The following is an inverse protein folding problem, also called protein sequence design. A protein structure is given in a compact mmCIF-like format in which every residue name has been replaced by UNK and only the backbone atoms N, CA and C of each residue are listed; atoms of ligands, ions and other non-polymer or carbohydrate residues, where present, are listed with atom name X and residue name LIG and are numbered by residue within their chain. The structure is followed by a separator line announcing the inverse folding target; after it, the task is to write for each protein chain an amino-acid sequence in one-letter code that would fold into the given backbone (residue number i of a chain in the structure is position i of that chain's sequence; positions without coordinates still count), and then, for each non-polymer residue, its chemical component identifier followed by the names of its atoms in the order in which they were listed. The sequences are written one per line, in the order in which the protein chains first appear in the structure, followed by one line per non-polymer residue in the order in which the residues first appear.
data_IF_779130690710
#
_entry.id   IF_779130690710
#
_cell.length_a   1.000
_cell.length_b   1.000
_cell.length_c   1.000
_cell.angle_alpha   90.00
_cell.angle_beta   90.00
_cell.angle_gamma   90.00
#
_symmetry.space_group_name_H-M   'P 1'
#
loop_
_entity.id
_entity.type
_entity.pdbx_description
1 polymer ?
#
# COMPACT_ATOMS: atom_id res chain seq x y z
N UNK A 1 -7.37 29.32 6.98
CA UNK A 1 -6.49 30.22 6.89
C UNK A 1 -5.11 29.60 6.96
N UNK A 2 -4.45 29.54 6.18
CA UNK A 2 -2.67 28.77 6.16
C UNK A 2 -1.59 29.61 6.77
N UNK A 3 -1.21 29.17 8.07
CA UNK A 3 -0.21 30.17 8.59
C UNK A 3 1.38 30.19 8.48
N UNK A 4 2.01 31.18 8.22
CA UNK A 4 3.20 31.30 7.83
C UNK A 4 4.21 29.29 8.35
N UNK A 5 3.75 28.96 9.41
CA UNK A 5 4.62 28.19 10.34
C UNK A 5 3.91 26.35 9.04
N UNK A 6 2.89 26.37 8.86
CA UNK A 6 1.79 25.23 8.29
C UNK A 6 2.74 25.27 6.47
N UNK A 7 3.04 26.27 5.87
CA UNK A 7 3.83 26.53 4.75
C UNK A 7 5.12 26.09 4.84
N UNK A 8 5.47 26.37 5.72
CA UNK A 8 7.36 26.02 6.11
C UNK A 8 7.53 24.45 6.21
N UNK A 9 6.73 24.29 7.13
CA UNK A 9 6.41 22.63 7.27
C UNK A 9 5.85 21.29 6.15
N UNK A 10 5.57 22.56 5.18
CA UNK A 10 4.88 21.57 4.00
C UNK A 10 6.32 21.86 2.88
N UNK A 11 7.09 22.45 2.84
CA UNK A 11 8.51 22.75 2.66
C UNK A 11 9.90 21.81 2.85
N UNK A 12 9.47 21.40 4.22
CA UNK A 12 10.39 20.75 4.83
C UNK A 12 10.19 19.27 4.54
N UNK A 13 8.85 18.95 4.98
CA UNK A 13 8.59 17.39 4.80
C UNK A 13 7.98 16.87 3.49
N UNK A 14 7.65 17.51 2.57
CA UNK A 14 7.27 17.06 1.29
C UNK A 14 8.33 17.12 0.45
N UNK A 15 8.81 16.02 -0.31
CA UNK A 15 9.75 15.85 -1.46
C UNK A 15 9.04 16.71 -2.72
N UNK A 16 10.07 17.00 -3.27
CA UNK A 16 10.38 17.89 -4.81
C UNK A 16 9.03 16.91 -5.75
N UNK A 17 8.56 17.58 -6.55
CA UNK A 17 7.47 16.84 -7.45
C UNK A 17 8.78 16.16 -8.47
N UNK A 18 10.03 16.64 -8.35
CA UNK A 18 11.24 15.71 -9.60
C UNK A 18 10.78 14.30 -9.18
N UNK A 19 10.61 13.50 -7.87
CA UNK A 19 10.82 12.88 -7.17
C UNK A 19 9.56 12.10 -7.03
N UNK A 20 8.78 12.05 -8.20
CA UNK A 20 7.49 11.64 -8.80
C UNK A 20 7.53 11.21 -10.27
N UNK A 21 9.19 11.37 -10.73
CA UNK A 21 9.13 11.00 -12.76
C UNK A 21 9.43 9.88 -12.28
N UNK A 22 9.04 9.30 -13.59
CA UNK A 22 9.44 7.54 -13.65
C UNK A 22 11.01 7.80 -14.07
N UNK A 23 10.91 8.55 -15.06
CA UNK A 23 12.39 8.96 -15.52
C UNK A 23 13.76 9.51 -14.28
N UNK A 24 13.54 10.03 -13.68
CA UNK A 24 13.95 10.72 -12.38
C UNK A 24 14.55 9.00 -11.40
N UNK A 25 13.65 8.49 -10.98
CA UNK A 25 13.69 7.19 -10.75
C UNK A 25 14.56 6.18 -11.41
N UNK A 26 14.31 6.43 -12.50
CA UNK A 26 14.93 5.17 -13.57
C UNK A 26 13.95 4.05 -13.65
N UNK A 27 12.84 4.02 -13.72
CA UNK A 27 11.94 2.94 -14.09
C UNK A 27 11.45 2.74 -14.61
N UNK A 28 11.09 1.53 -15.09
CA UNK A 28 10.42 1.03 -16.83
C UNK A 28 9.53 1.71 -17.54
N UNK A 29 10.10 2.47 -18.69
CA UNK A 29 9.29 3.36 -18.91
C UNK A 29 7.89 1.87 -20.40
N UNK A 30 7.08 1.68 -19.85
CA UNK A 30 5.83 1.15 -20.61
C UNK A 30 5.23 1.88 -22.27
N UNK A 31 4.36 3.01 -21.58
CA UNK A 31 4.25 3.60 -22.45
C UNK A 31 3.64 5.25 -22.02
N UNK A 32 3.19 6.11 -22.68
CA UNK A 32 2.66 7.65 -22.00
C UNK A 32 1.71 7.62 -21.15
N UNK A 33 0.71 6.69 -21.45
CA UNK A 33 -0.86 6.35 -20.37
C UNK A 33 -0.35 5.82 -18.69
N UNK A 34 0.36 4.87 -18.96
CA UNK A 34 1.17 4.20 -17.96
C UNK A 34 1.65 5.16 -17.26
N UNK A 35 2.92 6.00 -17.33
CA UNK A 35 3.89 6.74 -17.19
C UNK A 35 2.85 8.05 -16.47
N UNK A 36 1.52 8.59 -17.05
CA UNK A 36 1.05 9.67 -16.29
C UNK A 36 -0.04 9.20 -15.33
N UNK A 37 -0.26 7.83 -15.80
CA UNK A 37 -0.81 7.53 -14.23
C UNK A 37 -0.24 7.27 -13.02
N UNK A 38 1.08 6.76 -13.25
CA UNK A 38 1.70 6.73 -11.91
C UNK A 38 2.58 7.60 -11.49
N UNK A 39 2.71 8.69 -12.22
CA UNK A 39 3.17 9.93 -11.87
C UNK A 39 2.15 11.23 -11.13
N UNK A 40 0.64 11.06 -11.82
CA UNK A 40 0.03 11.56 -11.17
C UNK A 40 -0.41 10.84 -10.12
N UNK A 41 -0.34 9.51 -9.61
CA UNK A 41 -0.50 9.37 -8.44
C UNK A 41 0.59 9.58 -7.53
N UNK A 42 2.01 9.69 -8.03
CA UNK A 42 2.86 10.23 -6.98
C UNK A 42 2.23 11.29 -6.58
N UNK A 43 2.34 12.56 -7.27
CA UNK A 43 2.38 13.75 -7.21
C UNK A 43 0.76 13.92 -6.16
N UNK A 44 -0.39 13.03 -6.66
CA UNK A 44 -1.41 13.13 -5.61
C UNK A 44 -1.34 13.07 -4.17
N UNK A 45 -0.09 11.62 -4.01
CA UNK A 45 0.09 11.65 -2.68
C UNK A 45 0.89 12.24 -2.01
N UNK A 46 1.80 13.14 -2.83
CA UNK A 46 2.82 14.44 -2.16
C UNK A 46 1.79 15.75 -1.99
N UNK A 47 0.93 15.61 -2.90
CA UNK A 47 -0.50 16.77 -2.31
C UNK A 47 -0.69 16.45 -0.91
N UNK A 48 -1.45 15.33 -0.87
CA UNK A 48 -1.85 15.15 0.41
C UNK A 48 -0.99 14.76 2.01
N UNK A 49 0.17 14.98 1.98
CA UNK A 49 1.37 14.61 2.69
C UNK A 49 1.70 15.98 2.70
N UNK A 50 1.32 16.98 1.83
CA UNK A 50 1.38 18.02 2.05
C UNK A 50 0.71 19.16 2.64
N UNK A 51 -0.40 18.29 2.33
CA UNK A 51 -1.93 19.41 3.01
C UNK A 51 -1.82 19.23 4.59
N UNK A 52 -1.50 17.65 4.80
CA UNK A 52 -1.43 16.95 6.15
C UNK A 52 -0.20 18.02 6.62
N UNK A 53 1.01 17.97 6.47
CA UNK A 53 1.94 18.95 6.93
C UNK A 53 1.31 20.32 7.06
N UNK A 54 0.75 21.14 6.20
CA UNK A 54 -0.06 22.88 5.93
C UNK A 54 -1.01 22.56 7.51
N UNK A 55 -1.66 21.82 7.36
CA UNK A 55 -3.40 22.34 8.01
C UNK A 55 -2.86 22.63 9.95
N UNK A 56 -3.72 22.98 10.27
CA UNK A 56 -3.43 23.52 11.88
C UNK A 56 -4.31 22.22 12.55
N UNK A 57 -5.28 22.25 12.17
CA UNK A 57 -6.08 20.96 12.58
C UNK A 57 -6.09 19.93 11.67
N UNK A 58 -6.27 18.66 12.20
CA UNK A 58 -6.23 17.56 11.37
C UNK A 58 -7.79 17.02 10.39
N UNK A 59 -8.95 17.67 11.28
CA UNK A 59 -9.83 18.19 10.51
C UNK A 59 -10.12 18.85 8.76
N UNK A 60 -9.09 19.57 8.91
CA UNK A 60 -9.55 20.83 8.19
C UNK A 60 -8.74 20.42 6.75
N UNK A 61 -8.02 18.84 6.60
CA UNK A 61 -7.65 18.41 5.29
C UNK A 61 -8.16 17.88 4.70
N UNK A 62 -9.83 17.36 5.37
CA UNK A 62 -11.41 17.51 4.15
C UNK A 62 -11.43 17.65 3.43
N UNK A 63 -11.63 19.32 3.06
CA UNK A 63 -12.00 19.60 2.06
C UNK A 63 -11.19 19.14 0.93
N UNK A 64 -9.76 19.72 0.70
CA UNK A 64 -8.50 19.24 0.16
C UNK A 64 -8.28 17.75 -0.48
N UNK A 65 -8.87 17.02 0.40
CA UNK A 65 -8.86 15.66 -0.10
C UNK A 65 -9.76 15.41 -0.74
N UNK A 66 -11.10 15.75 -0.64
CA UNK A 66 -12.76 15.66 -1.14
C UNK A 66 -12.24 16.19 -2.35
N UNK A 67 -11.45 17.11 -2.85
CA UNK A 67 -11.27 17.93 -4.68
C UNK A 67 -10.77 16.92 -5.16
N UNK A 68 -9.91 16.41 -4.92
CA UNK A 68 -9.31 14.73 -5.55
C UNK A 68 -9.86 14.16 -6.03
N UNK A 69 -9.64 13.84 -7.27
CA UNK A 69 -10.79 13.06 -8.02
C UNK A 69 -10.83 11.23 -7.54
N UNK A 70 -11.61 11.09 -7.90
CA UNK A 70 -12.27 9.30 -6.75
C UNK A 70 -10.99 8.95 -7.26
N UNK A 71 -10.50 8.20 -8.68
CA UNK A 71 -9.57 7.59 -8.94
C UNK A 71 -8.37 7.21 -7.98
N UNK A 72 -7.96 9.03 -7.70
CA UNK A 72 -6.18 8.83 -6.85
C UNK A 72 -6.64 9.64 -5.59
N UNK A 73 -7.86 9.67 -5.49
CA UNK A 73 -8.40 9.93 -3.49
C UNK A 73 -7.68 9.36 -2.26
N UNK A 74 -7.70 8.07 -2.98
CA UNK A 74 -7.26 6.97 -1.76
C UNK A 74 -5.50 7.10 -1.48
N UNK A 75 -4.90 7.83 -2.80
CA UNK A 75 -3.45 7.60 -2.42
C UNK A 75 -3.10 9.66 -1.82
N UNK A 76 -3.66 10.34 -2.43
CA UNK A 76 -3.88 11.66 -1.39
C UNK A 76 -4.05 11.19 0.52
N UNK A 77 -5.11 9.92 0.75
CA UNK A 77 -5.27 9.63 2.05
C UNK A 77 -4.49 9.41 2.56
N UNK A 78 -3.26 8.49 1.60
CA UNK A 78 -1.87 7.76 1.71
C UNK A 78 -1.31 8.83 2.40
N UNK A 79 -0.73 9.84 1.58
CA UNK A 79 -0.16 10.96 1.85
C UNK A 79 -0.74 11.78 3.01
N UNK A 80 -1.76 12.23 3.16
CA UNK A 80 -2.03 12.35 4.71
C UNK A 80 -1.70 12.15 5.59
N UNK A 81 -1.77 10.53 5.49
CA UNK A 81 -1.38 9.81 6.97
C UNK A 81 -0.12 9.64 7.45
N UNK A 82 0.56 9.61 6.20
CA UNK A 82 1.99 9.62 6.49
C UNK A 82 2.45 11.61 6.92
N UNK A 83 1.88 12.63 6.46
CA UNK A 83 1.96 13.24 7.00
C UNK A 83 1.45 13.71 8.21
N UNK A 84 0.92 13.03 9.33
CA UNK A 84 0.33 13.06 10.27
C UNK A 84 1.07 12.84 11.21
N UNK A 85 1.39 11.33 11.11
CA UNK A 85 2.50 10.10 11.24
C UNK A 85 3.80 10.99 11.69
N UNK A 86 4.15 11.66 10.66
CA UNK A 86 5.65 12.56 11.13
C UNK A 86 5.41 13.32 11.77
N UNK A 87 4.35 14.53 11.46
CA UNK A 87 4.00 15.33 12.70
C UNK A 87 4.24 14.91 14.04
N UNK A 88 3.28 13.71 14.44
CA UNK A 88 3.04 12.89 15.95
C UNK A 88 4.19 12.22 16.25
N UNK A 89 5.48 11.84 15.24
CA UNK A 89 6.78 11.32 15.87
C UNK A 89 7.76 12.62 16.21
N UNK A 90 7.67 13.67 15.79
CA UNK A 90 8.17 14.89 15.90
C UNK A 90 8.54 15.11 17.63
N UNK A 91 9.71 15.61 18.17
CA UNK A 91 9.48 15.72 19.76
C UNK A 91 8.64 17.37 20.29
N UNK A 92 8.59 18.20 19.36
CA UNK A 92 7.44 18.99 19.94
C UNK A 92 6.01 18.92 18.75
N UNK A 93 4.90 19.47 19.65
CA UNK A 93 3.45 19.92 19.29
C UNK A 93 3.00 18.68 19.61
N UNK A 94 1.27 18.59 19.22
CA UNK A 94 0.51 17.47 19.38
C UNK A 94 0.92 16.45 18.89
N UNK A 95 0.92 14.81 19.78
CA UNK A 95 0.88 13.84 19.16
C UNK A 95 -0.22 13.14 18.65
N UNK A 96 -1.43 13.52 18.41
CA UNK A 96 -3.03 12.87 18.18
C UNK A 96 -3.60 13.06 17.14
N UNK A 97 -2.55 13.61 16.17
CA UNK A 97 -2.94 13.55 14.56
C UNK A 97 -3.29 12.21 13.69
N UNK A 98 -2.55 11.82 13.80
CA UNK A 98 -2.79 10.74 12.28
C UNK A 98 -4.21 9.51 13.59
N UNK A 99 -4.28 9.73 14.64
CA UNK A 99 -5.24 8.90 15.82
C UNK A 99 -7.14 10.06 15.40
N UNK A 100 -6.45 10.95 15.49
CA UNK A 100 -7.78 12.25 14.90
C UNK A 100 -8.26 12.09 13.78
N UNK A 101 -7.32 11.88 12.67
CA UNK A 101 -7.13 11.84 11.32
C UNK A 101 -8.21 10.50 11.11
N UNK A 102 -7.67 8.99 11.66
CA UNK A 102 -8.35 7.94 11.64
C UNK A 102 -9.57 7.83 12.61
N UNK A 103 -9.99 8.36 13.69
CA UNK A 103 -11.47 8.70 14.60
C UNK A 103 -11.97 9.87 13.50
N UNK A 104 -11.57 10.28 12.45
CA UNK A 104 -12.68 11.18 11.62
C UNK A 104 -12.34 10.84 10.32
N UNK A 105 -12.22 11.98 9.19
CA UNK A 105 -11.91 11.92 8.18
C UNK A 105 -11.49 10.73 7.23
N UNK A 106 -10.03 10.00 8.09
CA UNK A 106 -9.37 8.95 7.53
C UNK A 106 -9.71 7.59 7.76
N UNK A 107 -11.03 7.23 8.63
CA UNK A 107 -11.30 5.94 9.17
C UNK A 107 -12.15 5.31 6.98
N UNK A 108 -12.93 5.91 6.25
CA UNK A 108 -13.13 4.98 5.36
C UNK A 108 -11.58 5.09 4.62
N UNK A 109 -10.93 5.64 4.53
CA UNK A 109 -9.30 5.15 4.41
C UNK A 109 -8.52 4.30 4.98
N UNK A 110 -8.73 3.88 6.11
CA UNK A 110 -7.91 3.24 7.33
C UNK A 110 -6.91 2.58 6.33
N UNK A 111 -7.07 1.42 5.36
CA UNK A 111 -6.23 0.41 4.98
C UNK A 111 -4.73 1.79 4.21
N UNK A 112 -5.38 2.11 3.71
CA UNK A 112 -4.55 3.52 2.84
C UNK A 112 -3.41 4.51 3.87
N UNK A 113 -4.79 4.55 4.90
CA UNK A 113 -3.88 5.55 6.27
C UNK A 113 -3.04 4.09 6.81
N UNK A 114 -3.28 3.63 7.41
CA UNK A 114 -1.75 2.82 7.96
C UNK A 114 -0.57 2.74 6.77
N UNK A 115 -1.09 2.36 5.93
CA UNK A 115 0.07 2.13 4.40
C UNK A 115 0.86 3.67 4.80
N UNK A 116 0.41 4.87 4.61
CA UNK A 116 0.87 5.88 4.87
C UNK A 116 2.03 5.84 5.95
N UNK A 117 1.44 5.69 7.15
CA UNK A 117 2.07 5.15 8.43
C UNK A 117 3.26 4.51 8.21
N UNK A 118 3.73 3.57 7.61
CA UNK A 118 4.59 2.66 7.37
C UNK A 118 5.48 3.60 6.49
N UNK A 119 5.15 4.20 5.14
CA UNK A 119 5.95 5.45 4.78
C UNK A 119 6.45 6.33 5.69
N UNK A 120 5.82 7.21 6.90
CA UNK A 120 6.23 7.81 7.61
C UNK A 120 7.37 7.35 8.15
N UNK A 121 7.39 5.90 8.83
CA UNK A 121 8.38 4.84 9.48
C UNK A 121 9.82 4.60 8.81
N UNK A 122 9.32 4.46 7.47
CA UNK A 122 11.01 4.59 6.44
C UNK A 122 11.82 5.69 6.12
N UNK A 123 10.68 6.87 6.96
CA UNK A 123 11.79 7.98 6.95
C UNK A 123 12.18 8.28 8.34
N UNK A 124 11.54 7.87 9.17
CA UNK A 124 12.23 8.60 11.13
C UNK A 124 12.69 7.32 11.30
N UNK A 125 13.58 7.65 12.41
CA UNK A 125 15.03 6.70 12.57
C UNK A 125 13.45 5.92 13.92
N UNK A 126 14.03 4.70 14.18
CA UNK A 126 13.56 3.50 14.83
C UNK A 126 12.88 3.90 15.86
N UNK A 127 13.88 5.19 16.90
CA UNK A 127 13.43 5.15 18.50
C UNK A 127 11.90 6.04 18.20
N UNK A 128 11.75 6.47 17.42
CA UNK A 128 10.42 7.34 16.70
C UNK A 128 9.02 6.25 16.65
N UNK A 129 9.37 5.00 15.67
CA UNK A 129 8.01 4.77 15.22
C UNK A 129 7.28 3.97 16.75
N UNK A 130 7.68 3.82 17.94
CA UNK A 130 6.57 3.78 19.16
C UNK A 130 5.82 5.11 19.32
N UNK A 131 5.61 6.08 18.60
CA UNK A 131 4.97 6.80 18.63
C UNK A 131 3.83 6.71 17.73
N UNK A 132 3.81 5.81 16.61
CA UNK A 132 3.23 6.22 15.32
C UNK A 132 2.71 4.92 15.20
N UNK A 133 3.18 3.81 15.95
CA UNK A 133 2.83 2.59 15.35
C UNK A 133 1.61 2.38 15.79
N UNK A 134 0.36 1.46 14.25
CA UNK A 134 -0.69 1.52 14.83
C UNK A 134 -1.20 0.70 15.72
N UNK A 135 -1.78 0.56 16.43
CA UNK A 135 -2.49 -0.08 17.74
C UNK A 135 -3.30 -1.36 17.46
N UNK A 136 -3.86 -1.49 16.16
CA UNK A 136 -4.71 -2.53 15.22
C UNK A 136 -4.15 -3.69 15.54
N UNK A 137 -4.41 -4.77 16.23
CA UNK A 137 -3.36 -6.49 15.98
C UNK A 137 -3.76 -7.04 14.74
N UNK A 138 -4.46 -6.61 13.90
CA UNK A 138 -5.03 -7.19 12.85
C UNK A 138 -4.26 -6.16 11.65
N UNK A 139 -4.41 -4.67 11.47
CA UNK A 139 -4.18 -4.07 10.49
C UNK A 139 -3.02 -3.74 10.72
N UNK A 140 -1.95 -3.24 11.91
CA UNK A 140 -0.31 -3.02 12.09
C UNK A 140 0.44 -3.49 10.89
N UNK A 141 0.14 -4.96 10.17
CA UNK A 141 1.19 -5.41 9.53
C UNK A 141 1.03 -4.51 7.91
N UNK A 142 0.13 -3.63 7.99
CA UNK A 142 -0.29 -3.00 6.91
C UNK A 142 0.86 -1.64 6.58
N UNK A 143 1.35 -1.17 7.92
CA UNK A 143 2.35 -0.73 8.08
C UNK A 143 3.79 -1.05 7.70
N UNK A 144 4.22 -2.37 7.82
CA UNK A 144 5.19 -2.75 7.09
C UNK A 144 5.06 -3.25 5.44
N UNK A 145 4.34 -3.05 5.47
CA UNK A 145 3.55 -3.23 3.59
C UNK A 145 4.38 -2.05 3.33
N UNK A 146 3.47 -0.46 3.58
CA UNK A 146 3.86 0.90 3.90
C UNK A 146 5.21 0.93 3.63
N UNK A 147 6.20 0.68 4.26
CA UNK A 147 7.57 0.44 4.57
C UNK A 147 8.31 -0.29 3.34
N UNK A 148 7.89 -1.13 3.24
CA UNK A 148 8.43 -2.24 2.52
C UNK A 148 8.29 -1.26 0.74
N UNK A 149 6.96 -1.00 0.44
CA UNK A 149 6.71 0.10 -0.48
C UNK A 149 8.03 1.22 -0.68
N UNK A 150 7.93 1.83 0.41
CA UNK A 150 8.97 3.08 0.79
C UNK A 150 10.48 2.63 0.20
N UNK A 151 10.85 1.27 0.45
CA UNK A 151 12.35 1.07 0.94
C UNK A 151 12.24 0.57 -0.76
N UNK A 152 11.83 -0.08 -1.49
CA UNK A 152 11.77 -0.48 -2.67
C UNK A 152 11.48 0.49 -4.39
N UNK A 153 10.81 1.66 -3.76
CA UNK A 153 10.42 2.72 -4.63
C UNK A 153 11.82 3.57 -4.65
N UNK A 154 12.18 3.69 -3.31
CA UNK A 154 13.39 5.10 -2.99
C UNK A 154 15.00 4.22 -3.12
N UNK A 155 15.05 3.05 -3.02
CA UNK A 155 16.24 2.14 -2.92
C UNK A 155 16.19 0.81 -3.93
N UNK A 156 15.81 1.44 -4.70
CA UNK A 156 15.80 -0.03 -6.56
C UNK A 156 16.59 -0.83 -6.25
N UNK A 157 18.05 -0.33 -6.56
CA UNK A 157 18.86 -0.91 -6.53
C UNK A 157 19.17 -2.01 -5.36
N UNK A 158 19.07 -1.89 -3.97
CA UNK A 158 18.90 -2.28 -2.80
C UNK A 158 18.18 -3.67 -2.82
N UNK A 159 16.50 -2.95 -2.93
CA UNK A 159 15.67 -3.99 -2.91
C UNK A 159 15.09 -4.49 -3.81
N UNK A 160 15.62 -4.14 -5.35
CA UNK A 160 15.14 -4.55 -6.38
C UNK A 160 16.04 -5.08 -6.98
N UNK A 161 17.05 -4.70 -7.36
CA UNK A 161 18.21 -5.18 -8.11
C UNK A 161 18.78 -6.53 -7.61
N UNK A 162 19.47 -6.00 -6.12
CA UNK A 162 20.15 -6.57 -5.52
C UNK A 162 18.81 -8.10 -4.19
N UNK A 163 17.86 -7.77 -4.08
CA UNK A 163 17.26 -8.41 -3.72
C UNK A 163 17.19 -8.36 -2.10
N UNK A 164 17.59 -6.98 -1.70
CA UNK A 164 17.79 -7.45 -0.05
C UNK A 164 16.60 -7.89 0.58
N UNK A 165 16.89 -8.49 1.89
CA UNK A 165 16.12 -8.81 2.71
C UNK A 165 16.84 -7.99 4.08
N UNK A 166 15.54 -7.72 5.01
CA UNK A 166 15.71 -7.36 6.14
C UNK A 166 15.80 -8.34 6.84
N UNK A 167 17.23 -8.67 7.19
CA UNK A 167 17.56 -9.35 8.82
C UNK A 167 17.20 -9.25 9.88
N UNK A 168 16.76 -10.12 10.84
CA UNK A 168 16.32 -8.83 11.98
C UNK A 168 15.67 -8.12 12.93
N UNK A 169 14.44 -7.76 11.71
CA UNK A 169 13.71 -6.49 11.63
C UNK A 169 12.76 -7.13 12.90
N UNK A 170 12.77 -6.42 14.09
CA UNK A 170 11.93 -6.80 15.26
C UNK A 170 10.68 -5.71 15.40
N UNK A 171 9.23 -6.65 15.02
CA UNK A 171 8.34 -5.99 15.01
C UNK A 171 7.05 -6.24 16.79
N UNK A 172 6.72 -5.50 17.12
CA UNK A 172 6.42 -6.02 18.54
C UNK A 172 5.07 -6.93 18.08
N UNK A 173 4.35 -7.01 17.08
CA UNK A 173 3.12 -7.85 16.60
C UNK A 173 4.15 -9.21 16.36
N UNK A 174 5.52 -9.44 16.06
CA UNK A 174 6.00 -10.49 15.41
C UNK A 174 6.49 -11.25 16.53
N UNK A 175 5.62 -11.96 17.43
CA UNK A 175 6.41 -12.72 18.53
C UNK A 175 7.39 -13.88 18.22
N UNK A 176 7.17 -14.18 17.27
CA UNK A 176 8.01 -15.58 16.58
C UNK A 176 8.98 -14.80 15.83
N UNK A 177 9.38 -14.16 15.41
CA UNK A 177 10.05 -12.88 14.73
C UNK A 177 10.19 -13.44 13.06
N UNK A 178 8.99 -13.95 12.37
CA UNK A 178 9.19 -14.93 11.21
C UNK A 178 8.47 -14.32 10.40
N UNK A 179 7.51 -13.09 10.85
CA UNK A 179 6.68 -12.47 9.86
C UNK A 179 6.72 -11.28 9.29
N UNK A 180 7.62 -10.49 9.87
CA UNK A 180 7.92 -9.16 9.63
C UNK A 180 8.22 -9.17 8.20
N UNK A 181 9.23 -9.71 7.71
CA UNK A 181 9.64 -10.10 6.15
C UNK A 181 8.86 -10.16 5.27
N UNK A 182 7.88 -11.12 5.94
CA UNK A 182 6.80 -10.96 4.20
C UNK A 182 5.84 -10.01 4.21
N UNK A 183 5.55 -9.33 5.58
CA UNK A 183 4.89 -8.31 5.55
C UNK A 183 5.71 -7.29 4.91
N UNK A 184 6.79 -6.77 5.09
CA UNK A 184 7.13 -5.82 3.61
C UNK A 184 7.71 -6.35 2.25
N UNK A 185 7.64 -7.67 2.07
CA UNK A 185 7.78 -8.68 1.03
C UNK A 185 6.31 -8.07 -0.17
N UNK A 186 5.57 -7.96 0.78
CA UNK A 186 4.13 -7.41 0.29
C UNK A 186 4.09 -6.30 -0.40
N UNK A 187 4.39 -4.98 0.42
CA UNK A 187 5.13 -3.47 0.40
C UNK A 187 6.01 -3.86 -0.59
N UNK A 188 7.08 -3.88 -1.16
CA UNK A 188 7.80 -4.56 -2.12
C UNK A 188 7.11 -5.10 -3.28
N UNK A 189 6.43 -6.04 -2.90
CA UNK A 189 5.66 -6.66 -4.61
C UNK A 189 4.68 -5.11 -5.21
N UNK A 190 3.96 -4.98 -4.22
CA UNK A 190 3.34 -3.27 -4.93
C UNK A 190 4.27 -2.32 -5.80
N UNK A 191 5.15 -2.06 -4.83
CA UNK A 191 6.31 -1.15 -5.38
C UNK A 191 6.82 -1.85 -7.16
N UNK A 192 6.78 -2.72 -6.91
CA UNK A 192 7.47 -3.61 -8.29
C UNK A 192 6.63 -3.19 -9.48
N UNK A 193 5.48 -3.31 -9.09
CA UNK A 193 4.41 -2.44 -10.43
C UNK A 193 4.23 -1.45 -10.78
N UNK A 194 5.16 -0.52 -9.88
CA UNK A 194 5.31 0.72 -10.45
C UNK A 194 6.81 0.95 -10.87
N UNK A 195 7.89 -0.09 -10.36
CA UNK A 195 9.17 0.33 -10.76
C UNK A 195 9.35 -0.25 -12.02
N UNK A 196 8.08 -1.37 -12.55
CA UNK A 196 7.89 -1.92 -13.79
C UNK A 196 6.57 -1.11 -14.64
N UNK A 197 6.77 -0.63 -14.22
CA UNK A 197 5.75 0.91 -15.06
C UNK A 197 4.36 0.25 -15.55
N UNK A 198 4.06 -0.21 -14.62
CA UNK A 198 2.56 -1.25 -15.02
C UNK A 198 2.79 -2.52 -16.63
N UNK A 199 4.26 -2.41 -16.52
CA UNK A 199 4.05 -3.84 -17.56
C UNK A 199 4.18 -5.29 -17.21
N UNK A 200 2.94 -6.20 -17.57
CA UNK A 200 2.71 -7.30 -16.61
C UNK A 200 3.66 -8.22 -16.83
N UNK A 201 4.50 -7.99 -17.86
CA UNK A 201 5.53 -9.15 -18.31
C UNK A 201 6.92 -8.77 -17.70
N UNK A 202 7.13 -7.51 -17.27
CA UNK A 202 8.25 -6.61 -16.66
C UNK A 202 8.27 -7.25 -14.98
N UNK A 203 7.12 -6.90 -14.24
CA UNK A 203 6.52 -6.81 -13.24
C UNK A 203 6.56 -8.17 -13.09
N UNK A 204 6.40 -9.30 -13.83
CA UNK A 204 6.76 -10.76 -13.38
C UNK A 204 7.92 -11.18 -13.50
N UNK A 205 8.70 -10.41 -14.47
CA UNK A 205 10.13 -10.95 -14.29
C UNK A 205 10.94 -10.20 -13.37
N UNK A 206 10.55 -9.26 -13.06
CA UNK A 206 11.09 -8.54 -11.64
C UNK A 206 11.03 -9.89 -10.36
N UNK A 207 9.91 -10.00 -10.04
CA UNK A 207 9.00 -11.05 -8.97
C UNK A 207 9.87 -12.50 -9.34
N UNK A 208 10.18 -12.79 -10.22
CA UNK A 208 10.76 -13.66 -10.80
C UNK A 208 12.34 -13.70 -9.96
N UNK A 209 12.91 -12.53 -10.13
CA UNK A 209 14.47 -12.52 -9.74
C UNK A 209 14.89 -13.16 -8.49
N UNK A 210 13.65 -12.51 -7.97
CA UNK A 210 13.94 -13.07 -6.01
C UNK A 210 13.51 -14.73 -6.13
N UNK A 211 14.57 -14.75 -4.87
CA UNK A 211 14.06 -16.23 -4.08
C UNK A 211 13.26 -16.28 -3.95
N UNK A 212 12.61 -17.58 -4.28
CA UNK A 212 11.48 -18.65 -4.33
C UNK A 212 10.54 -18.40 -3.40
N UNK A 213 11.05 -18.41 -2.40
CA UNK A 213 9.74 -18.31 -1.03
C UNK A 213 9.79 -17.05 -0.89
N UNK A 214 10.08 -15.86 -1.17
CA UNK A 214 9.38 -14.77 -1.69
C UNK A 214 8.56 -13.91 -2.53
N UNK A 215 8.16 -14.99 -3.51
CA UNK A 215 7.58 -14.67 -4.54
C UNK A 215 6.03 -14.79 -4.34
N UNK A 216 5.82 -15.62 -3.35
CA UNK A 216 4.37 -15.75 -2.82
C UNK A 216 3.60 -14.26 -2.02
N UNK A 217 4.43 -13.57 -1.52
CA UNK A 217 4.09 -11.88 -0.80
C UNK A 217 4.13 -10.97 -2.44
N UNK A 218 5.57 -11.23 -2.98
CA UNK A 218 5.49 -10.36 -3.88
C UNK A 218 4.62 -10.33 -5.03
N UNK A 219 3.83 -11.39 -5.26
CA UNK A 219 2.71 -11.21 -6.66
C UNK A 219 1.64 -10.98 -5.76
N UNK A 220 1.18 -11.07 -4.79
CA UNK A 220 0.02 -10.87 -3.60
C UNK A 220 -0.06 -8.80 -3.54
N UNK A 221 1.70 -8.51 -3.60
CA UNK A 221 1.36 -7.16 -3.21
C UNK A 221 1.15 -6.91 -5.07
N UNK A 222 1.97 -6.96 -5.99
CA UNK A 222 1.74 -7.10 -6.92
C UNK A 222 0.25 -7.08 -7.34
N UNK A 223 -0.88 -7.87 -7.32
CA UNK A 223 -2.03 -8.61 -7.73
C UNK A 223 -2.38 -7.06 -6.79
N UNK A 224 -2.36 -6.44 -5.55
CA UNK A 224 -3.58 -5.40 -5.05
C UNK A 224 -2.68 -4.51 -6.15
N UNK A 225 -1.59 -3.96 -6.06
CA UNK A 225 -1.24 -2.55 -7.24
C UNK A 225 -1.86 -2.34 -8.00
N UNK A 226 -1.82 -3.58 -9.27
CA UNK A 226 -2.37 -4.07 -10.63
C UNK A 226 -3.59 -4.06 -10.54
N UNK A 227 -4.85 -3.88 -9.28
CA UNK A 227 -6.22 -3.89 -8.97
C UNK A 227 -6.23 -2.60 -8.30
N UNK A 228 -5.64 -1.64 -7.26
CA UNK A 228 -5.48 -0.67 -6.88
C UNK A 228 -5.12 0.58 -8.04
N UNK A 229 -3.92 0.43 -8.21
CA UNK A 229 -3.22 1.74 -8.71
C UNK A 229 -3.72 1.57 -10.54
N UNK A 230 -4.02 0.44 -11.10
CA UNK A 230 -4.58 -0.14 -12.71
C UNK A 230 -2.82 0.33 -13.35
N UNK A 231 -3.34 0.57 -14.83
CA UNK A 231 -1.90 0.75 -15.39
C UNK A 231 -2.05 -0.34 -16.24
N UNK A 232 -2.80 -1.33 -16.38
CA UNK A 232 -2.72 -2.47 -17.35
C UNK A 232 -4.25 -2.72 -18.42
N UNK A 233 -3.76 -3.53 -19.21
CA UNK A 233 -5.55 -3.62 -19.78
C UNK A 233 -6.18 -5.02 -19.54
N UNK A 234 -6.89 -5.77 -19.77
CA UNK A 234 -7.89 -7.22 -19.38
C UNK A 234 -6.72 -8.15 -19.83
N UNK A 235 -5.83 -7.91 -21.08
CA UNK A 235 -5.29 -8.93 -21.74
C UNK A 235 -3.75 -8.84 -20.52
N UNK A 236 -3.47 -7.84 -20.57
CA UNK A 236 -1.82 -7.78 -19.48
C UNK A 236 -2.25 -8.32 -18.33
N UNK A 237 -3.60 -8.16 -17.57
CA UNK A 237 -3.70 -8.52 -16.49
C UNK A 237 -3.73 -9.90 -16.32
N UNK A 238 -4.31 -10.39 -17.36
CA UNK A 238 -4.45 -12.18 -17.37
C UNK A 238 -4.06 -12.70 -17.75
N UNK A 239 -2.79 -11.83 -18.86
CA UNK A 239 -1.19 -12.77 -19.04
C UNK A 239 -0.37 -12.60 -17.43
N UNK A 240 -0.57 -11.40 -16.63
CA UNK A 240 0.14 -11.20 -15.26
C UNK A 240 -0.16 -12.98 -14.66
N UNK A 241 -1.57 -12.75 -14.32
CA UNK A 241 -2.47 -13.77 -13.51
C UNK A 241 -1.78 -15.39 -14.11
N UNK A 242 -1.68 -15.78 -15.67
CA UNK A 242 -1.25 -16.94 -15.75
C UNK A 242 0.07 -16.75 -16.20
N UNK A 243 0.96 -16.37 -15.64
CA UNK A 243 2.40 -16.06 -15.42
C UNK A 243 2.98 -16.28 -14.05
N UNK A 244 1.87 -15.71 -13.24
CA UNK A 244 2.35 -16.39 -11.84
C UNK A 244 1.98 -17.69 -10.86
N UNK A 245 1.28 -18.61 -11.90
CA UNK A 245 1.30 -20.21 -12.08
C UNK A 245 0.65 -20.39 -10.68
N UNK A 246 1.65 -21.16 -9.72
CA UNK A 246 1.20 -21.34 -8.30
C UNK A 246 0.84 -20.49 -7.48
N UNK A 247 0.81 -18.90 -7.90
CA UNK A 247 0.79 -17.95 -7.10
C UNK A 247 -0.23 -17.27 -7.44
N UNK A 248 -1.20 -17.61 -8.43
CA UNK A 248 -2.18 -17.23 -8.54
C UNK A 248 -3.45 -16.64 -7.43
N UNK A 249 -3.44 -18.05 -6.64
CA UNK A 249 -4.55 -17.74 -5.29
C UNK A 249 -3.85 -16.38 -4.44
N UNK A 250 -2.38 -16.15 -4.28
CA UNK A 250 -1.93 -14.81 -3.66
C UNK A 250 -2.52 -13.29 -4.67
N UNK A 251 -2.11 -13.71 -5.88
CA UNK A 251 -2.49 -12.39 -6.94
C UNK A 251 -3.92 -11.96 -6.77
N UNK A 252 -4.83 -13.35 -6.78
CA UNK A 252 -6.43 -12.74 -6.35
C UNK A 252 -6.65 -12.47 -5.19
N UNK A 253 -6.08 -12.61 -3.79
CA UNK A 253 -5.87 -12.08 -2.74
C UNK A 253 -5.82 -11.06 -2.77
N UNK A 254 -4.77 -10.98 -3.27
CA UNK A 254 -4.17 -8.96 -3.29
C UNK A 254 -5.18 -8.38 -3.77
N UNK A 255 -5.64 -8.64 -5.42
CA UNK A 255 -6.86 -7.56 -5.95
C UNK A 255 -8.19 -7.82 -5.12
N UNK A 256 -8.58 -8.58 -4.37
CA UNK A 256 -9.78 -8.73 -3.13
C UNK A 256 -9.50 -7.84 -1.98
N UNK A 257 -7.93 -7.41 -1.39
CA UNK A 257 -7.58 -6.90 -0.78
C UNK A 257 -7.76 -5.47 -1.23
N UNK A 258 -7.18 -4.91 -2.74
CA UNK A 258 -7.34 -3.90 -2.78
C UNK A 258 -8.97 -3.22 -3.39
N UNK A 259 -9.78 -4.02 -3.82
CA UNK A 259 -11.04 -4.44 -4.00
C UNK A 259 -11.99 -3.55 -2.33
N UNK A 260 -11.68 -4.41 -1.54
CA UNK A 260 -12.14 -3.64 -0.24
C UNK A 260 -11.41 -2.72 0.26
N UNK A 261 -10.11 -2.23 0.21
CA UNK A 261 -9.77 -0.71 0.66
C UNK A 261 -10.73 0.13 -1.03
N UNK A 262 -11.29 -0.19 -2.06
CA UNK A 262 -11.71 0.72 -2.68
C UNK A 262 -12.86 0.38 -2.24
N UNK A 263 -14.00 -0.05 -1.84
CA UNK A 263 -15.23 -0.47 -1.15
C UNK A 263 -15.41 0.21 -0.01
N UNK A 264 -14.83 0.31 1.00
CA UNK A 264 -14.99 0.65 2.63
C UNK A 264 -14.55 2.53 1.61
N UNK A 265 -14.03 2.63 0.99
CA UNK A 265 -13.54 3.67 0.68
C UNK A 265 -14.92 5.03 0.12
N UNK A 266 -15.74 3.87 -0.89
CA UNK A 266 -16.53 4.34 -1.92
C UNK A 266 -15.47 5.04 -2.71
N UNK A 267 -15.02 4.41 -3.39
CA UNK A 267 -13.85 4.96 -4.07
C UNK A 267 -13.69 3.82 -5.75
N UNK A 268 -14.36 2.81 -6.07
CA UNK A 268 -14.43 1.83 -7.20
C UNK A 268 -14.82 2.77 -8.41
N UNK A 269 -13.61 2.45 -9.14
CA UNK A 269 -13.76 3.05 -10.59
C UNK A 269 -13.54 1.83 -11.32
N UNK A 270 -13.75 2.04 -12.44
CA UNK A 270 -14.18 0.78 -13.75
C UNK A 270 -12.80 -0.06 -13.73
N UNK A 271 -11.80 0.43 -13.96
CA UNK A 271 -10.56 -0.65 -13.35
C UNK A 271 -10.54 -1.07 -12.64
N UNK A 272 -11.11 -1.05 -11.40
CA UNK A 272 -11.12 -1.48 -10.21
C UNK A 272 -12.12 -3.08 -10.82
N UNK A 273 -13.18 -2.52 -11.15
CA UNK A 273 -13.80 -3.61 -11.35
C UNK A 273 -13.54 -4.37 -12.51
N UNK A 274 -12.64 -4.19 -13.65
CA UNK A 274 -11.86 -5.06 -14.52
C UNK A 274 -10.76 -5.79 -14.10
N UNK A 275 -10.14 -5.19 -13.38
CA UNK A 275 -8.77 -6.04 -12.69
C UNK A 275 -9.17 -6.57 -12.15
N UNK A 276 -10.52 -6.52 -10.84
CA UNK A 276 -10.74 -7.74 -9.67
C UNK A 276 -11.83 -9.05 -10.19
N UNK A 277 -12.35 -8.91 -11.08
CA UNK A 277 -12.78 -9.90 -12.48
C UNK A 277 -11.74 -10.77 -13.37
N UNK A 278 -10.49 -9.86 -13.32
CA UNK A 278 -9.59 -10.73 -14.25
C UNK A 278 -8.73 -11.41 -13.25
N UNK A 279 -8.34 -11.01 -12.28
CA UNK A 279 -7.17 -11.53 -11.22
C UNK A 279 -8.06 -12.69 -10.30
N UNK A 280 -9.37 -12.52 -10.12
CA UNK A 280 -10.04 -12.97 -9.02
C UNK A 280 -11.42 -13.68 -8.84
N UNK A 281 -12.28 -13.24 -10.56
CA UNK A 281 -12.99 -13.76 -10.85
C UNK A 281 -14.41 -13.43 -10.12
N UNK A 282 -14.37 -12.05 -9.71
CA UNK A 282 -15.39 -11.51 -8.67
C UNK A 282 -15.59 -9.74 -9.00
N UNK A 283 -16.99 -9.37 -8.85
CA UNK A 283 -16.85 -8.09 -8.90
C UNK A 283 -16.79 -7.29 -7.62
N UNK A 284 -15.66 -6.17 -7.49
CA UNK A 284 -15.25 -5.67 -6.26
C UNK A 284 -15.89 -5.58 -4.76
N UNK A 285 -17.60 -5.53 -5.02
CA UNK A 285 -18.24 -5.65 -3.82
C UNK A 285 -18.39 -7.11 -3.49
N UNK A 286 -18.50 -8.21 -4.01
CA UNK A 286 -18.35 -9.45 -4.11
C UNK A 286 -16.78 -9.92 -3.10
N UNK A 287 -16.06 -9.70 -3.80
CA UNK A 287 -14.56 -9.77 -3.26
C UNK A 287 -14.45 -9.03 -1.68
N UNK A 288 -15.08 -7.90 -1.83
CA UNK A 288 -15.50 -7.25 -0.26
C UNK A 288 -16.12 -7.79 1.18
N UNK A 289 -17.14 -8.53 0.53
CA UNK A 289 -17.77 -9.73 1.17
C UNK A 289 -16.91 -10.82 1.41
N UNK A 290 -16.25 -11.14 0.50
CA UNK A 290 -15.37 -12.43 0.85
C UNK A 290 -14.25 -11.71 1.76
N UNK A 291 -13.85 -10.72 1.88
CA UNK A 291 -12.79 -10.73 2.47
C UNK A 291 -13.60 -10.04 4.39
N UNK A 292 -14.54 -9.60 4.33
CA UNK A 292 -14.88 -9.36 5.71
C UNK A 292 -15.64 -10.74 6.06
N UNK A 293 -16.36 -11.75 5.26
CA UNK A 293 -16.64 -13.17 5.88
C UNK A 293 -15.04 -13.85 6.93
N UNK A 294 -14.39 -13.42 5.71
CA UNK A 294 -12.99 -14.47 6.53
C UNK A 294 -11.96 -14.00 6.91
N UNK A 295 -12.51 -12.65 7.73
CA UNK A 295 -11.74 -11.65 8.43
C UNK A 295 -11.85 -12.45 9.55
N UNK A 296 -9.90 -12.85 10.89
CA UNK A 296 -10.49 -12.58 12.21
C UNK A 296 -11.34 -12.13 12.70
N UNK A 297 -12.02 -13.00 14.05
CA UNK A 297 -13.03 -11.90 14.90
C UNK A 297 -12.21 -11.51 16.33
N UNK A 298 -11.09 -12.38 16.61
CA UNK A 298 -10.53 -12.18 17.57
C UNK A 298 -8.93 -11.85 17.86
N UNK A 299 -8.55 -10.72 16.32
CA UNK A 299 -7.43 -10.20 16.20
C UNK A 299 -5.96 -11.13 16.83
N UNK A 300 -6.60 -12.43 17.41
CA UNK A 300 -5.04 -13.03 17.97
C UNK A 300 -4.43 -13.92 17.15
N UNK A 301 -3.14 -13.72 17.46
CA UNK A 301 -2.29 -15.26 17.04
C UNK A 301 -2.92 -16.52 16.91
N UNK A 302 -2.78 -17.52 15.52
CA UNK A 302 -3.37 -18.59 15.76
C UNK A 302 -2.25 -20.09 15.86
N UNK A 303 -1.66 -20.01 16.81
CA UNK A 303 -0.31 -20.86 16.72
C UNK A 303 0.81 -20.52 16.44
N UNK A 304 1.08 -19.59 16.79
CA UNK A 304 2.73 -18.22 16.42
C UNK A 304 2.24 -17.59 14.79
N UNK A 305 1.14 -18.09 14.34
CA UNK A 305 0.85 -17.43 12.69
C UNK A 305 0.11 -16.10 13.31
N UNK A 306 0.44 -14.87 12.66
CA UNK A 306 -0.88 -14.04 13.28
C UNK A 306 -1.93 -13.87 12.33
N UNK A 307 -2.35 -12.97 13.17
CA UNK A 307 -4.03 -13.24 12.65
C UNK A 307 -4.00 -12.18 11.06
N UNK A 308 -2.90 -11.73 10.59
CA UNK A 308 -3.21 -11.30 9.34
C UNK A 308 -3.04 -12.01 8.62
N UNK A 309 -2.05 -13.20 8.86
CA UNK A 309 -1.67 -14.00 7.77
C UNK A 309 -2.75 -14.95 7.94
N UNK A 310 -3.48 -15.17 8.76
CA UNK A 310 -4.66 -16.38 8.66
C UNK A 310 -5.73 -15.93 7.61
N UNK A 311 -5.95 -14.49 7.53
CA UNK A 311 -6.95 -13.66 7.55
C UNK A 311 -6.75 -14.19 5.38
N UNK A 312 -5.08 -13.71 5.11
CA UNK A 312 -4.43 -13.76 3.84
C UNK A 312 -4.73 -15.47 3.19
N UNK A 313 -4.67 -16.23 3.92
CA UNK A 313 -4.66 -17.76 3.82
C UNK A 313 -5.88 -17.58 3.53
N UNK A 314 -6.67 -17.72 4.46
CA UNK A 314 -8.12 -17.67 4.22
C UNK A 314 -9.00 -17.68 3.03
N UNK A 315 -8.70 -16.22 2.60
CA UNK A 315 -9.09 -15.40 1.25
C UNK A 315 -8.10 -16.02 0.01
N UNK A 316 -6.95 -16.33 0.14
CA UNK A 316 -6.69 -17.42 -1.12
C UNK A 316 -6.75 -18.66 -0.91
N UNK A 317 -6.93 -19.12 -0.34
CA UNK A 317 -7.70 -20.52 -0.11
C UNK A 317 -9.08 -20.72 -0.47
N UNK A 318 -9.85 -19.55 -0.52
CA UNK A 318 -11.18 -19.71 -1.16
C UNK A 318 -11.14 -19.55 -2.70
N UNK A 319 -10.38 -18.60 -3.46
CA UNK A 319 -10.23 -19.20 -5.28
C UNK A 319 -9.09 -20.39 -5.24
N UNK A 320 -8.74 -21.05 -4.30
CA UNK A 320 -8.41 -22.58 -4.96
C UNK A 320 -9.56 -23.49 -4.67
N UNK A 321 -10.60 -23.59 -4.18
CA UNK A 321 -11.86 -24.34 -3.83
C UNK A 321 -12.92 -23.78 -4.43
N UNK A 322 -12.84 -23.01 -5.04
CA UNK A 322 -13.92 -22.34 -6.53
C UNK A 322 -13.66 -23.00 -8.06
N UNK A 323 -12.41 -22.92 -7.88
CA UNK A 323 -11.89 -23.54 -9.23
C UNK A 323 -11.44 -22.44 -9.74
N UNK A 324 -11.35 -21.27 -9.03
CA UNK A 324 -11.28 -19.78 -9.67
C UNK A 324 -9.96 -19.26 -10.58
N UNK A 325 -8.67 -19.73 -9.90
CA UNK A 325 -7.08 -20.04 -10.18
C UNK A 325 -6.10 -21.08 -10.02
#
# INVERSE_FOLDING_TARGET
MTGILGAFRRRLFTPGAVETKLETRGFHFKNAVARDNLETIGETFLEGLGNACEVSCPDDVLEPLQAVPVRYRGFAYEGAAMGFAIRDALPVGRRDHIRRFLDGSGDPHLYMALIGVGWAMARLPRPLWRRIMPADPLLNWLALDGYGFHQAYFRTDRYVREHYRETEFGWPADTTGTYAGRAIDQGIGRALWFVGGCDATVVAGLVEGYPADRRAELYSGAGLAATYAGGADDAELKWFLDRAGDHRAQVAQGSAFAASARVRAGLVVPHNEAANRVLCGMSTAEAAQLCDRERPRDGAARGGTPAYEVWRQRVAGQFVSLGRN
#
